data_IF_041537426207
#
_entry.id   IF_041537426207
#
_cell.length_a   1.000
_cell.length_b   1.000
_cell.length_c   1.000
_cell.angle_alpha   90.00
_cell.angle_beta   90.00
_cell.angle_gamma   90.00
#
_symmetry.space_group_name_H-M   'P 1'
#
loop_
_entity.id
_entity.type
_entity.pdbx_description
1 polymer ?
#
# COMPACT_ATOMS: atom_id res chain seq x y z
N UNK A 1 1.78 -35.24 -23.11
CA UNK A 1 2.60 -34.14 -22.33
C UNK A 1 2.06 -33.34 -21.42
N UNK A 2 2.86 -33.88 -20.02
CA UNK A 2 2.79 -33.31 -18.67
C UNK A 2 2.65 -32.23 -18.68
N UNK A 3 2.05 -31.49 -17.78
CA UNK A 3 2.43 -30.24 -17.11
C UNK A 3 3.34 -30.64 -16.12
N UNK A 4 4.17 -31.20 -15.87
CA UNK A 4 4.91 -31.36 -14.24
C UNK A 4 5.06 -29.55 -13.73
N UNK A 5 3.89 -29.01 -12.98
CA UNK A 5 4.82 -28.37 -11.99
C UNK A 5 5.36 -28.80 -10.76
N UNK A 6 6.65 -29.04 -10.99
CA UNK A 6 7.09 -29.61 -10.32
C UNK A 6 7.43 -28.26 -8.99
N UNK A 7 7.25 -29.18 -7.83
CA UNK A 7 7.82 -28.79 -6.79
C UNK A 7 9.41 -28.69 -6.58
N UNK A 8 9.66 -27.14 -6.31
CA UNK A 8 10.94 -26.66 -5.53
C UNK A 8 11.02 -25.27 -4.34
N UNK A 9 11.36 -25.69 -3.60
CA UNK A 9 12.59 -25.32 -2.48
C UNK A 9 11.57 -24.01 -2.08
N UNK A 10 11.61 -23.99 -0.71
CA UNK A 10 11.53 -22.90 0.49
C UNK A 10 12.73 -21.96 0.18
N UNK A 11 13.68 -21.25 -0.60
CA UNK A 11 14.81 -20.79 -0.27
C UNK A 11 14.70 -19.26 -1.16
N UNK A 12 14.49 -18.06 -0.82
CA UNK A 12 14.32 -16.88 -1.01
C UNK A 12 12.80 -16.16 -1.70
N UNK A 13 12.13 -15.58 -1.14
CA UNK A 13 11.47 -15.06 -1.70
C UNK A 13 12.09 -13.88 -2.14
N UNK A 14 11.24 -12.74 -3.05
CA UNK A 14 12.28 -11.82 -3.69
C UNK A 14 12.36 -11.91 -4.65
N UNK A 15 11.84 -12.87 -5.95
CA UNK A 15 12.51 -12.84 -7.38
C UNK A 15 11.01 -12.16 -8.32
N UNK A 16 11.86 -11.25 -9.17
CA UNK A 16 11.04 -10.09 -10.10
C UNK A 16 10.02 -10.16 -10.19
N UNK A 17 8.74 -10.87 -10.29
CA UNK A 17 7.47 -10.97 -10.74
C UNK A 17 6.47 -10.11 -9.96
N UNK A 18 5.70 -9.14 -10.91
CA UNK A 18 5.21 -7.83 -9.95
C UNK A 18 4.43 -8.81 -8.69
N UNK A 19 3.90 -9.70 -8.56
CA UNK A 19 2.86 -10.05 -7.76
C UNK A 19 3.69 -10.96 -7.02
N UNK A 20 4.54 -10.71 -6.73
CA UNK A 20 5.76 -10.81 -5.24
C UNK A 20 6.09 -9.78 -4.64
N UNK A 21 6.25 -8.81 -5.73
CA UNK A 21 6.45 -7.08 -5.29
C UNK A 21 5.41 -6.59 -4.93
N UNK A 22 4.30 -6.91 -4.80
CA UNK A 22 2.64 -6.50 -3.85
C UNK A 22 2.43 -7.44 -3.12
N UNK A 23 2.67 -8.28 -2.95
CA UNK A 23 2.72 -9.20 -1.61
C UNK A 23 3.54 -8.44 -0.63
N UNK A 24 4.75 -8.46 -0.56
CA UNK A 24 5.97 -7.43 0.28
C UNK A 24 5.68 -6.81 0.34
N UNK A 25 4.76 -5.42 -0.96
CA UNK A 25 4.64 -4.09 -0.24
C UNK A 25 3.37 -4.05 0.21
N UNK A 26 2.28 -5.08 0.12
CA UNK A 26 1.01 -5.34 1.39
C UNK A 26 1.42 -5.70 2.65
N UNK A 27 2.22 -6.46 2.26
CA UNK A 27 3.12 -7.07 4.08
C UNK A 27 3.73 -6.19 5.00
N UNK A 28 4.42 -4.87 4.08
CA UNK A 28 4.73 -4.11 4.75
C UNK A 28 4.47 -3.05 5.20
N UNK A 29 3.39 -2.98 4.77
CA UNK A 29 3.14 -1.50 4.95
C UNK A 29 1.12 -1.95 5.86
N UNK A 30 1.22 -3.55 6.15
CA UNK A 30 -0.57 -3.69 6.76
C UNK A 30 -1.48 -3.68 5.48
N UNK A 31 -1.40 -3.53 4.10
CA UNK A 31 -2.33 -3.50 3.21
C UNK A 31 -2.68 -4.70 2.84
N UNK A 32 -4.48 -4.34 2.41
CA UNK A 32 -5.15 -5.27 1.62
C UNK A 32 -4.55 -5.65 0.18
N UNK A 33 -5.24 -4.33 -0.51
CA UNK A 33 -4.72 -4.04 -1.87
C UNK A 33 -3.50 -3.02 -2.10
N UNK A 34 -2.75 -2.88 -2.98
CA UNK A 34 -1.42 -1.94 -3.43
C UNK A 34 -1.83 -0.54 -3.82
N UNK A 35 -3.18 0.22 -3.15
CA UNK A 35 -3.56 1.35 -3.69
C UNK A 35 -3.37 2.75 -2.41
N UNK A 36 -2.58 3.68 -3.21
CA UNK A 36 -2.54 4.35 -2.09
C UNK A 36 -3.33 5.74 -3.04
N UNK A 37 -3.84 6.72 -1.75
CA UNK A 37 -4.32 7.88 -1.97
C UNK A 37 -3.09 9.30 -2.34
N UNK A 38 -3.24 9.85 -3.44
CA UNK A 38 -2.06 11.05 -4.05
C UNK A 38 -2.48 12.05 -3.17
N UNK A 39 -1.46 12.50 -1.91
CA UNK A 39 -1.47 13.62 -1.54
C UNK A 39 -1.28 14.60 -1.86
N UNK A 40 -2.37 15.43 -1.90
CA UNK A 40 -2.99 16.63 -2.86
C UNK A 40 -3.56 17.49 -1.81
N UNK A 41 -2.18 18.65 -1.84
CA UNK A 41 -2.70 19.95 -0.99
C UNK A 41 -3.67 20.42 -0.84
N UNK A 42 -4.91 20.28 0.08
CA UNK A 42 -6.17 20.76 0.24
C UNK A 42 -7.43 19.82 -0.26
N UNK A 43 -7.10 19.06 -1.05
CA UNK A 43 -8.31 17.90 -1.92
C UNK A 43 -8.29 17.04 -0.93
N UNK A 44 -7.37 16.39 0.23
CA UNK A 44 -7.17 15.27 0.49
C UNK A 44 -7.52 15.41 2.72
N UNK A 45 -8.85 15.64 2.56
CA UNK A 45 -9.44 15.66 3.61
C UNK A 45 -9.16 14.47 4.76
N UNK A 46 -8.99 14.60 5.78
CA UNK A 46 -8.95 13.48 6.84
C UNK A 46 -9.96 12.52 6.69
N UNK A 47 -10.99 12.75 6.70
CA UNK A 47 -12.05 12.01 6.15
C UNK A 47 -11.92 10.60 5.15
N UNK A 48 -11.65 11.18 3.83
CA UNK A 48 -10.91 10.51 3.10
C UNK A 48 -10.26 9.36 3.52
N UNK A 49 -8.71 10.09 3.94
CA UNK A 49 -7.75 9.23 3.89
C UNK A 49 -8.40 7.82 5.43
N UNK A 50 -9.05 7.98 5.63
CA UNK A 50 -9.70 6.77 6.94
C UNK A 50 -10.66 6.11 6.02
N UNK A 51 -11.58 6.39 4.75
CA UNK A 51 -11.90 5.85 3.70
C UNK A 51 -10.96 4.45 3.30
N UNK A 52 -10.06 5.34 2.82
CA UNK A 52 -9.58 4.29 2.06
C UNK A 52 -8.55 3.64 2.80
N UNK A 53 -8.34 4.02 4.13
CA UNK A 53 -7.65 2.85 5.10
C UNK A 53 -8.37 1.83 5.51
N UNK A 54 -9.54 2.48 5.93
CA UNK A 54 -10.91 1.28 5.98
C UNK A 54 -11.07 0.22 5.07
N UNK A 55 -10.38 0.06 3.82
CA UNK A 55 -10.89 -0.82 2.70
C UNK A 55 -9.67 -1.31 2.41
N UNK A 56 -8.79 -1.03 3.12
CA UNK A 56 -7.32 -1.74 2.74
C UNK A 56 -6.27 -1.17 2.21
N UNK A 57 -6.36 -0.15 1.99
CA UNK A 57 -5.63 0.71 0.95
C UNK A 57 -4.55 1.74 1.80
N UNK A 58 -4.05 2.50 1.30
CA UNK A 58 -3.01 3.51 2.22
C UNK A 58 -3.38 4.86 2.40
N UNK A 59 -4.18 5.30 2.63
CA UNK A 59 -4.57 6.94 3.21
C UNK A 59 -2.92 8.18 3.08
N UNK A 60 -3.58 9.15 2.61
CA UNK A 60 -2.48 10.36 2.58
C UNK A 60 -3.04 11.78 2.87
N UNK A 61 -1.99 12.73 3.37
CA UNK A 61 -2.75 14.10 3.30
C UNK A 61 -1.35 14.73 3.21
N UNK A 62 -1.82 15.80 2.48
CA UNK A 62 -1.08 16.87 1.13
C UNK A 62 -1.25 17.91 2.10
N UNK A 63 0.02 18.37 3.32
CA UNK A 63 0.62 18.37 4.25
C UNK A 63 1.14 19.72 3.97
N UNK A 64 1.58 20.08 2.65
CA UNK A 64 2.13 21.33 2.34
C UNK A 64 1.58 22.86 2.74
N UNK A 65 0.33 23.17 2.64
CA UNK A 65 -0.21 24.14 3.33
C UNK A 65 -0.58 23.80 4.78
N UNK A 66 -0.80 23.05 5.31
CA UNK A 66 -1.36 22.60 6.56
C UNK A 66 -0.12 22.81 8.22
N UNK A 67 -0.97 23.91 8.76
CA UNK A 67 0.25 24.40 9.78
C UNK A 67 1.04 23.07 10.81
N UNK A 68 1.61 23.20 11.63
CA UNK A 68 2.21 22.01 12.53
C UNK A 68 1.04 21.30 13.59
N UNK A 69 0.28 22.14 14.27
CA UNK A 69 -0.87 21.92 14.99
C UNK A 69 -1.85 20.85 14.14
N UNK A 70 -2.42 21.17 12.68
CA UNK A 70 -3.37 20.33 11.94
C UNK A 70 -2.47 19.32 11.41
N UNK A 71 -1.25 19.38 11.60
CA UNK A 71 -0.80 17.87 11.17
C UNK A 71 -0.85 16.74 12.49
N UNK A 72 -0.84 17.76 13.25
CA UNK A 72 -0.96 16.67 14.92
C UNK A 72 -2.16 15.89 15.19
N UNK A 73 -3.31 16.88 14.39
CA UNK A 73 -4.97 16.45 14.61
C UNK A 73 -5.54 15.33 14.16
#
# INVERSE_FOLDING_TARGET
MGNDHSTGGDAGIHSGRPLDRVVTFCAKYNLTVPILLAPIAGACPASLSVAVAKTGGMGAMGALMTPPSGIRA
#
